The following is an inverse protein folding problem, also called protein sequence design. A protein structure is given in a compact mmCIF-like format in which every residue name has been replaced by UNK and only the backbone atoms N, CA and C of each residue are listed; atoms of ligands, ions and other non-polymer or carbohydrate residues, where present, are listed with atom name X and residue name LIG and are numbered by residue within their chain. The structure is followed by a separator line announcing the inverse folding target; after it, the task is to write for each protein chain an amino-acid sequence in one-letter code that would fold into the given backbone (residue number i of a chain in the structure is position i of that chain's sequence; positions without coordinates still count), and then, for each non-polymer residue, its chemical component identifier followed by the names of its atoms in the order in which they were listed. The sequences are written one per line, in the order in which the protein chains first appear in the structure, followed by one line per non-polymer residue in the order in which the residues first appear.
data_IF_004600586170
#
_entry.id   IF_004600586170
#
_cell.length_a   1.000
_cell.length_b   1.000
_cell.length_c   1.000
_cell.angle_alpha   90.00
_cell.angle_beta   90.00
_cell.angle_gamma   90.00
#
_symmetry.space_group_name_H-M   'P 1'
#
loop_
_entity.id
_entity.type
_entity.pdbx_description
1 polymer ?
#
# COMPACT_ATOMS: atom_id res chain seq x y z
N UNK A 1 1.38 7.83 27.38
CA UNK A 1 2.44 7.57 26.95
C UNK A 1 3.07 9.45 26.31
N UNK A 2 2.21 9.87 25.28
CA UNK A 2 1.90 10.88 25.03
C UNK A 2 2.19 12.18 26.16
N UNK A 3 1.24 11.90 27.08
CA UNK A 3 0.97 13.18 28.23
C UNK A 3 2.57 12.92 28.90
N UNK A 4 3.10 12.15 29.13
CA UNK A 4 4.39 11.83 29.93
C UNK A 4 5.93 11.95 29.11
N UNK A 5 5.50 12.14 27.69
CA UNK A 5 6.66 13.00 26.90
C UNK A 5 6.62 14.37 27.10
N UNK A 6 5.32 15.01 26.97
CA UNK A 6 5.05 16.70 27.19
C UNK A 6 5.88 17.07 28.94
N UNK A 7 5.44 16.17 29.76
CA UNK A 7 5.96 16.73 30.97
C UNK A 7 7.59 16.57 31.39
N UNK A 8 8.37 15.00 30.17
CA UNK A 8 9.74 15.39 30.21
C UNK A 8 9.96 16.53 29.44
N UNK A 9 9.53 16.69 27.98
CA UNK A 9 9.84 18.16 27.54
C UNK A 9 10.01 19.06 28.18
N UNK A 10 8.88 19.58 29.00
CA UNK A 10 8.89 20.61 30.47
C UNK A 10 9.40 20.25 31.50
N UNK A 11 10.52 19.53 31.69
CA UNK A 11 11.57 19.00 32.66
C UNK A 11 10.87 18.55 33.87
N UNK A 12 9.55 18.43 33.50
CA UNK A 12 8.92 18.32 34.97
C UNK A 12 8.93 16.39 35.48
N UNK A 13 9.65 15.70 34.33
CA UNK A 13 9.78 14.35 34.80
C UNK A 13 11.36 13.74 34.01
N UNK A 14 11.90 13.13 35.00
CA UNK A 14 13.31 12.29 34.59
C UNK A 14 12.89 11.47 33.32
N UNK A 15 13.12 11.82 32.26
CA UNK A 15 13.23 10.88 31.14
C UNK A 15 13.96 9.72 30.98
N UNK A 16 14.98 9.35 31.79
CA UNK A 16 15.87 8.06 32.02
C UNK A 16 15.15 7.05 32.75
N UNK A 17 14.76 8.01 33.63
CA UNK A 17 13.92 6.93 34.77
C UNK A 17 12.72 6.51 34.39
N UNK A 18 11.92 7.54 33.57
CA UNK A 18 10.82 6.63 32.49
C UNK A 18 11.11 6.13 31.57
N UNK A 19 11.94 6.28 31.08
CA UNK A 19 12.01 5.35 29.47
C UNK A 19 12.75 3.93 30.05
N UNK A 20 13.55 3.93 30.99
CA UNK A 20 13.72 2.41 32.04
C UNK A 20 13.09 1.83 32.37
N UNK A 21 12.26 2.74 33.29
CA UNK A 21 10.68 2.23 33.83
C UNK A 21 9.73 1.74 32.85
N UNK A 22 9.24 2.33 31.71
CA UNK A 22 8.59 1.60 30.42
C UNK A 22 9.04 0.69 30.10
N UNK A 23 10.31 0.43 29.59
CA UNK A 23 11.13 -0.67 28.63
C UNK A 23 10.92 -1.91 30.17
N UNK A 24 11.30 -1.38 31.32
CA UNK A 24 11.40 -2.99 32.17
C UNK A 24 9.81 -3.50 32.02
N UNK A 25 8.69 -2.24 32.48
CA UNK A 25 7.94 -2.73 33.67
C UNK A 25 6.73 -2.87 32.06
N UNK A 26 7.09 -2.51 31.11
CA UNK A 26 5.67 -2.70 29.42
C UNK A 26 6.26 -3.06 28.39
N UNK A 27 7.69 -2.54 27.96
CA UNK A 27 8.03 -2.78 26.46
C UNK A 27 8.58 -4.34 26.52
N UNK A 28 9.84 -4.48 27.49
CA UNK A 28 10.45 -5.68 27.65
C UNK A 28 9.39 -7.20 27.58
N UNK A 29 8.52 -7.14 28.37
CA UNK A 29 7.57 -8.13 28.41
C UNK A 29 6.92 -8.20 27.44
N UNK A 30 5.82 -7.00 27.21
CA UNK A 30 5.68 -7.11 25.71
C UNK A 30 6.45 -8.05 24.65
N UNK A 31 7.45 -7.48 24.64
CA UNK A 31 8.31 -7.98 23.26
C UNK A 31 8.77 -9.78 23.34
N UNK A 32 8.84 -9.88 24.80
CA UNK A 32 8.68 -11.48 25.31
C UNK A 32 7.65 -12.21 25.05
N UNK A 33 6.65 -11.51 25.00
CA UNK A 33 5.27 -12.21 24.38
C UNK A 33 4.58 -12.66 23.19
N UNK A 34 5.55 -11.11 22.93
CA UNK A 34 5.27 -11.12 20.85
C UNK A 34 6.24 -12.18 20.58
N UNK A 35 7.38 -12.72 21.05
CA UNK A 35 8.63 -13.43 20.26
C UNK A 35 7.56 -14.97 20.87
N UNK A 36 7.15 -14.79 21.66
CA UNK A 36 6.33 -16.44 21.37
C UNK A 36 5.11 -16.45 20.64
N UNK A 37 4.26 -15.62 20.26
CA UNK A 37 3.28 -15.90 19.86
C UNK A 37 3.45 -15.81 18.50
N UNK A 38 4.65 -14.90 17.74
CA UNK A 38 4.90 -14.64 16.46
C UNK A 38 4.85 -16.41 15.98
N UNK A 39 6.38 -17.26 16.71
CA UNK A 39 5.78 -18.51 16.20
C UNK A 39 4.51 -19.41 16.14
N UNK A 40 3.42 -18.99 16.79
CA UNK A 40 2.42 -19.52 17.04
C UNK A 40 1.78 -18.62 15.58
N UNK A 41 1.86 -18.01 14.94
CA UNK A 41 1.47 -17.23 13.67
C UNK A 41 2.40 -18.06 12.41
N UNK A 42 3.62 -18.18 12.65
CA UNK A 42 4.20 -18.49 11.58
C UNK A 42 5.11 -20.07 11.49
N UNK A 43 4.72 -20.63 12.73
CA UNK A 43 4.88 -21.93 12.98
C UNK A 43 2.74 -23.03 12.71
N UNK A 44 2.56 -23.99 12.15
CA UNK A 44 1.53 -24.45 11.96
C UNK A 44 1.20 -25.28 12.83
N UNK A 45 1.47 -24.37 14.23
CA UNK A 45 0.95 -25.46 15.14
C UNK A 45 -0.40 -25.65 15.67
N UNK A 46 -1.15 -26.75 15.47
CA UNK A 46 -2.85 -26.86 15.68
C UNK A 46 -2.79 -26.62 17.40
N UNK A 47 -3.86 -25.75 17.54
CA UNK A 47 -4.02 -25.63 19.29
C UNK A 47 -4.28 -27.14 19.66
N UNK A 48 -4.48 -27.87 20.70
CA UNK A 48 -5.20 -29.12 21.23
C UNK A 48 -6.20 -28.83 21.36
N UNK A 49 -7.89 -28.63 20.48
CA UNK A 49 -8.63 -28.85 20.80
C UNK A 49 -9.13 -30.08 21.99
N UNK A 50 -9.69 -29.77 23.12
CA UNK A 50 -9.71 -30.69 24.20
C UNK A 50 -11.07 -31.84 23.16
N UNK A 51 -10.60 -32.82 23.27
CA UNK A 51 -11.67 -33.92 22.72
C UNK A 51 -12.83 -34.15 22.90
N UNK A 52 -13.79 -33.75 22.18
CA UNK A 52 -15.43 -34.51 22.81
C UNK A 52 -16.17 -35.32 21.32
N UNK A 53 -16.12 -36.38 21.44
CA UNK A 53 -17.43 -36.61 20.68
C UNK A 53 -16.59 -37.42 19.68
N UNK A 54 -16.22 -39.15 20.50
CA UNK A 54 -16.24 -40.16 19.42
C UNK A 54 -16.88 -39.64 18.64
N UNK A 55 -17.50 -40.47 17.33
CA UNK A 55 -17.96 -41.67 16.27
C UNK A 55 -16.99 -41.96 15.56
N UNK A 56 -17.21 -43.38 15.40
CA UNK A 56 -16.66 -45.18 15.16
C UNK A 56 -16.89 -45.66 14.00
N UNK A 57 -16.05 -46.01 13.48
CA UNK A 57 -16.45 -46.57 11.85
C UNK A 57 -16.36 -46.14 10.51
N UNK A 58 -16.08 -46.37 8.95
CA UNK A 58 -15.40 -48.06 8.78
C UNK A 58 -14.22 -48.01 7.32
N UNK A 59 -13.67 -48.78 7.64
CA UNK A 59 -11.78 -49.01 6.71
C UNK A 59 -12.32 -49.38 5.27
N UNK A 60 -12.51 -48.54 4.27
CA UNK A 60 -11.69 -48.69 2.83
C UNK A 60 -11.82 -47.69 2.16
N UNK A 61 -11.44 -46.62 1.69
CA UNK A 61 -11.33 -45.99 1.23
C UNK A 61 -9.52 -45.44 0.37
N UNK A 62 -8.71 -45.73 -0.69
CA UNK A 62 -7.45 -45.55 -0.82
C UNK A 62 -7.48 -43.95 -0.97
N UNK A 63 -5.64 -43.28 -0.70
CA UNK A 63 -5.25 -42.35 -0.37
C UNK A 63 -5.79 -41.23 -1.24
N UNK A 64 -6.91 -40.73 -1.39
CA UNK A 64 -7.02 -39.45 -2.40
C UNK A 64 -6.06 -38.47 -1.50
N UNK A 65 -4.81 -38.36 -1.92
CA UNK A 65 -4.13 -36.82 -1.42
C UNK A 65 -4.57 -35.71 -1.26
N UNK A 66 -5.80 -35.28 -0.20
CA UNK A 66 -6.26 -34.63 0.39
C UNK A 66 -4.98 -33.73 0.85
N UNK A 67 -4.51 -32.84 0.25
CA UNK A 67 -3.27 -32.29 0.55
C UNK A 67 -4.59 -30.98 1.75
N UNK A 68 -4.87 -31.02 2.86
CA UNK A 68 -5.41 -30.48 3.55
C UNK A 68 -5.47 -29.04 3.83
N UNK A 69 -5.75 -28.32 3.33
CA UNK A 69 -5.49 -26.80 3.21
C UNK A 69 -5.45 -26.67 4.55
N UNK A 70 -4.17 -25.91 5.00
CA UNK A 70 -3.57 -25.41 6.03
C UNK A 70 -5.13 -24.07 5.78
N UNK A 71 -5.49 -24.00 7.18
CA UNK A 71 -6.74 -22.97 7.59
C UNK A 71 -6.59 -21.65 7.07
N UNK A 72 -4.94 -21.44 6.89
CA UNK A 72 -4.37 -19.99 7.04
C UNK A 72 -4.15 -20.00 5.07
N UNK A 73 -3.81 -20.87 4.63
CA UNK A 73 -3.43 -20.60 3.06
C UNK A 73 -4.38 -21.19 2.00
N UNK A 74 -4.43 -19.90 1.25
CA UNK A 74 -5.98 -19.86 0.00
C UNK A 74 -4.57 -21.11 -0.88
N UNK A 75 -6.00 -21.57 -1.95
CA UNK A 75 -5.93 -22.44 -2.79
C UNK A 75 -4.87 -21.32 -4.30
N UNK A 76 -4.75 -20.06 -3.86
CA UNK A 76 -4.04 -18.88 -4.56
C UNK A 76 -2.66 -18.99 -4.88
N UNK A 77 -2.42 -18.91 -5.83
CA UNK A 77 -0.83 -19.45 -6.31
C UNK A 77 -0.04 -17.73 -6.24
N UNK A 78 1.17 -17.14 -5.40
CA UNK A 78 1.57 -16.18 -5.87
C UNK A 78 2.59 -15.91 -6.97
N UNK A 79 2.06 -14.86 -7.96
CA UNK A 79 2.61 -14.97 -9.57
C UNK A 79 4.09 -14.77 -9.80
N UNK A 80 4.85 -14.55 -8.49
CA UNK A 80 6.14 -14.09 -8.52
C UNK A 80 7.06 -15.60 -7.99
N UNK A 81 6.84 -15.98 -6.78
CA UNK A 81 7.05 -17.07 -6.07
C UNK A 81 6.30 -18.92 -6.49
N UNK A 82 5.25 -18.56 -6.90
CA UNK A 82 4.33 -20.01 -7.19
C UNK A 82 3.84 -20.60 -5.55
N UNK A 83 4.27 -20.01 -4.31
CA UNK A 83 4.18 -20.64 -3.40
C UNK A 83 2.19 -19.71 -2.81
N UNK A 84 1.54 -20.76 -2.48
CA UNK A 84 0.25 -20.59 -1.65
C UNK A 84 0.47 -18.87 -0.57
N UNK A 85 -0.67 -18.23 -1.17
CA UNK A 85 -0.84 -17.38 -0.31
C UNK A 85 -1.68 -16.81 1.22
N UNK A 86 -1.03 -16.84 2.11
CA UNK A 86 -1.45 -16.77 3.28
C UNK A 86 -2.95 -15.82 3.49
N UNK A 87 -3.78 -16.23 4.24
CA UNK A 87 -5.09 -15.56 4.60
C UNK A 87 -5.05 -14.73 5.43
N UNK A 88 -4.58 -13.27 5.56
CA UNK A 88 -4.72 -12.07 6.80
C UNK A 88 -5.58 -11.61 6.97
N UNK A 89 -6.82 -12.11 8.24
CA UNK A 89 -7.64 -11.27 8.53
C UNK A 89 -7.92 -9.76 8.66
N UNK A 90 -9.22 -8.95 8.24
CA UNK A 90 -9.34 -7.50 7.86
C UNK A 90 -10.62 -7.79 8.04
N UNK A 91 -10.73 -6.54 9.10
CA UNK A 91 -11.80 -6.33 9.40
C UNK A 91 -12.59 -4.98 8.28
N UNK A 92 -11.65 -4.46 7.50
CA UNK A 92 -12.08 -3.18 6.86
C UNK A 92 -12.15 -4.13 5.33
N UNK A 93 -12.21 -5.36 5.02
CA UNK A 93 -12.17 -6.15 4.04
C UNK A 93 -14.08 -6.67 4.03
N UNK A 94 -15.05 -6.48 2.71
CA UNK A 94 -15.76 -7.69 2.47
C UNK A 94 -15.39 -8.98 2.87
N UNK A 95 -14.75 -9.25 2.48
CA UNK A 95 -14.07 -10.75 2.60
C UNK A 95 -13.56 -11.07 4.24
N UNK A 96 -13.80 -10.15 4.47
CA UNK A 96 -12.93 -10.00 6.37
C UNK A 96 -11.70 -10.70 6.30
N UNK A 97 -10.82 -11.12 4.95
CA UNK A 97 -9.49 -10.95 4.62
C UNK A 97 -8.60 -10.91 3.50
N UNK A 98 -7.65 -10.67 3.15
CA UNK A 98 -6.81 -10.64 2.20
C UNK A 98 -6.00 -11.95 1.80
N UNK A 99 -5.25 -12.08 0.77
CA UNK A 99 -4.03 -12.78 0.89
C UNK A 99 -2.73 -12.02 0.57
N UNK A 100 -1.75 -12.68 1.37
CA UNK A 100 -0.49 -12.02 1.31
C UNK A 100 0.21 -13.44 0.85
N UNK A 101 1.75 -12.99 0.08
CA UNK A 101 2.79 -13.90 -0.19
C UNK A 101 3.70 -14.22 1.11
N UNK A 102 4.07 -14.75 2.12
CA UNK A 102 5.30 -15.32 3.24
C UNK A 102 6.37 -15.51 2.52
N UNK A 103 6.51 -16.27 1.77
CA UNK A 103 7.52 -16.48 0.81
C UNK A 103 8.91 -15.99 0.58
N UNK A 104 8.93 -14.51 0.93
CA UNK A 104 9.54 -13.56 0.80
C UNK A 104 9.61 -12.61 -0.59
N UNK A 105 8.25 -12.19 -1.18
CA UNK A 105 7.60 -11.53 -1.97
C UNK A 105 7.37 -10.07 -1.20
N UNK A 106 7.88 -8.84 -1.61
CA UNK A 106 8.05 -7.76 -0.37
C UNK A 106 6.38 -7.00 -0.99
N UNK A 107 6.21 -7.11 -1.53
CA UNK A 107 4.66 -6.40 -1.77
C UNK A 107 3.24 -7.32 -2.78
N UNK A 108 4.07 -8.32 -2.84
CA UNK A 108 2.78 -9.79 -3.55
C UNK A 108 1.27 -9.44 -2.15
N UNK A 109 0.44 -8.83 -2.29
CA UNK A 109 -0.92 -9.01 -1.78
C UNK A 109 -1.98 -8.80 -2.84
N UNK A 110 -3.16 -9.44 -2.50
CA UNK A 110 -4.39 -10.02 -2.99
C UNK A 110 -5.88 -9.61 -2.55
N UNK A 111 -6.36 -8.92 -3.30
CA UNK A 111 -7.84 -9.01 -2.82
C UNK A 111 -8.62 -9.07 -3.57
N UNK A 112 -9.92 -9.62 -2.91
CA UNK A 112 -11.05 -10.74 -3.36
C UNK A 112 -12.26 -9.21 -4.51
N UNK A 113 -12.25 -9.64 -5.71
CA UNK A 113 -13.19 -8.47 -6.62
C UNK A 113 -14.18 -9.35 -6.62
N UNK A 114 -15.44 -8.57 -6.08
CA UNK A 114 -16.49 -9.13 -6.35
C UNK A 114 -17.35 -9.22 -8.05
N UNK A 115 -16.78 -8.56 -8.57
CA UNK A 115 -17.04 -7.79 -9.73
C UNK A 115 -16.75 -9.50 -10.45
N UNK A 116 -15.29 -9.89 -10.62
CA UNK A 116 -14.82 -11.33 -11.11
C UNK A 116 -14.84 -12.16 -10.64
N UNK A 117 -15.37 -12.52 -9.27
CA UNK A 117 -15.47 -13.75 -8.16
C UNK A 117 -13.86 -14.20 -8.48
N UNK A 118 -12.52 -13.25 -8.39
CA UNK A 118 -11.15 -13.66 -8.74
C UNK A 118 -10.30 -13.10 -7.46
N UNK A 119 -8.97 -13.37 -6.80
CA UNK A 119 -8.41 -12.69 -6.27
C UNK A 119 -7.44 -11.63 -7.44
N UNK A 120 -7.25 -10.45 -6.68
CA UNK A 120 -6.74 -9.72 -7.77
C UNK A 120 -5.95 -8.54 -7.33
N UNK A 121 -4.35 -8.77 -7.67
CA UNK A 121 -3.67 -7.80 -7.32
C UNK A 121 -4.12 -6.42 -6.65
N UNK A 122 -3.92 -5.71 -5.58
CA UNK A 122 -4.24 -3.97 -5.35
C UNK A 122 -3.67 -3.69 -6.59
N UNK A 123 -4.72 -2.87 -7.27
CA UNK A 123 -4.60 -2.37 -8.34
C UNK A 123 -3.86 -0.65 -8.35
N UNK A 124 -2.78 -0.28 -8.40
CA UNK A 124 -1.88 0.98 -8.02
C UNK A 124 -3.22 1.74 -8.44
N UNK A 125 -3.59 2.46 -7.97
CA UNK A 125 -4.91 3.40 -8.19
C UNK A 125 -6.06 3.57 -9.25
N UNK A 126 -6.36 2.24 -8.86
CA UNK A 126 -7.85 2.38 -9.99
C UNK A 126 -9.00 2.93 -8.94
N UNK A 127 -8.79 4.73 -8.84
CA UNK A 127 -9.83 5.80 -8.77
C UNK A 127 -9.90 5.84 -10.53
N UNK A 128 -10.91 4.98 -11.27
CA UNK A 128 -11.15 4.98 -12.51
C UNK A 128 -10.01 5.23 -13.62
N UNK A 129 -8.70 4.73 -12.99
CA UNK A 129 -7.59 4.89 -14.17
C UNK A 129 -7.46 3.69 -15.02
N UNK A 130 -8.69 3.47 -15.53
CA UNK A 130 -8.53 2.78 -16.79
C UNK A 130 -7.46 2.80 -17.26
N UNK A 131 -6.20 1.68 -17.83
CA UNK A 131 -4.91 1.40 -17.68
C UNK A 131 -4.64 1.81 -19.15
N UNK A 132 -4.53 3.62 -19.29
CA UNK A 132 -4.29 3.88 -20.44
C UNK A 132 -2.61 3.91 -20.02
N UNK A 133 -1.54 3.05 -20.73
CA UNK A 133 -0.54 3.21 -20.67
C UNK A 133 0.20 4.42 -21.21
N UNK A 134 0.92 5.13 -20.55
CA UNK A 134 1.44 6.06 -20.68
C UNK A 134 2.01 6.56 -22.14
N UNK A 135 0.67 6.64 -22.98
CA UNK A 135 1.22 6.96 -24.44
C UNK A 135 1.54 8.52 -24.51
N UNK A 136 2.99 8.55 -24.30
CA UNK A 136 3.79 9.73 -24.83
C UNK A 136 3.38 10.80 -23.55
N UNK A 137 4.08 11.21 -22.36
CA UNK A 137 4.67 12.22 -21.62
C UNK A 137 4.90 12.73 -23.07
N UNK A 138 4.84 13.76 -23.83
CA UNK A 138 5.44 14.81 -24.49
C UNK A 138 5.79 15.70 -23.44
N UNK A 139 7.16 15.52 -23.89
CA UNK A 139 8.18 17.05 -23.57
C UNK A 139 8.02 18.37 -24.05
N UNK A 140 7.75 19.13 -23.25
CA UNK A 140 7.06 19.88 -23.95
C UNK A 140 8.24 20.92 -24.34
N UNK A 141 8.61 22.11 -25.15
CA UNK A 141 9.33 23.46 -24.99
C UNK A 141 9.32 24.69 -23.86
N UNK A 142 8.24 24.67 -22.94
CA UNK A 142 7.96 25.03 -21.55
C UNK A 142 8.80 24.66 -20.60
N UNK A 143 9.66 25.83 -19.52
CA UNK A 143 10.94 25.12 -19.32
C UNK A 143 9.79 25.58 -17.82
N UNK A 144 10.35 24.47 -16.90
CA UNK A 144 9.73 24.92 -15.19
C UNK A 144 10.09 26.17 -14.87
N UNK A 145 9.76 26.24 -13.88
CA UNK A 145 9.74 27.79 -13.53
C UNK A 145 10.80 28.22 -11.74
N UNK A 146 10.98 27.03 -12.08
CA UNK A 146 11.37 26.51 -10.49
C UNK A 146 12.82 25.67 -10.60
N UNK A 147 12.86 24.85 -11.58
CA UNK A 147 14.44 23.88 -11.70
C UNK A 147 14.51 24.03 -13.38
N UNK A 148 14.02 25.07 -14.32
CA UNK A 148 14.38 24.76 -15.48
C UNK A 148 14.37 24.02 -16.48
N UNK A 149 13.97 22.21 -15.73
CA UNK A 149 13.82 21.32 -16.85
C UNK A 149 12.55 21.87 -17.81
N UNK A 150 12.61 21.18 -18.43
CA UNK A 150 10.97 21.23 -19.42
C UNK A 150 9.88 20.21 -18.65
N UNK A 151 8.94 20.81 -19.11
CA UNK A 151 7.41 20.53 -18.62
C UNK A 151 6.97 19.31 -19.71
N UNK A 152 6.59 18.12 -18.58
CA UNK A 152 5.77 17.26 -19.61
C UNK A 152 4.06 17.69 -19.52
N UNK A 153 3.95 17.02 -20.77
CA UNK A 153 2.27 17.22 -20.52
C UNK A 153 1.81 15.64 -20.12
N UNK A 154 0.92 16.08 -19.16
CA UNK A 154 0.11 14.98 -18.53
C UNK A 154 -1.74 14.91 -19.02
N UNK A 155 -2.05 14.24 -18.99
CA UNK A 155 -3.20 13.77 -20.04
C UNK A 155 -4.16 13.17 -18.34
N UNK A 156 -5.42 13.36 -17.89
CA UNK A 156 -6.10 12.95 -17.02
C UNK A 156 -7.40 13.20 -17.56
N UNK A 157 -8.55 12.65 -16.25
CA UNK A 157 -9.90 12.89 -16.80
C UNK A 157 -10.43 12.88 -15.00
N UNK A 158 -11.18 14.24 -15.08
CA UNK A 158 -12.12 14.50 -13.91
C UNK A 158 -13.50 15.00 -14.68
N UNK A 159 -14.78 14.36 -13.98
CA UNK A 159 -16.09 14.82 -14.25
C UNK A 159 -16.41 14.08 -15.73
N UNK A 160 -15.39 13.16 -16.15
CA UNK A 160 -15.59 12.56 -17.21
C UNK A 160 -15.06 13.21 -18.69
N UNK A 161 -14.78 14.62 -18.32
CA UNK A 161 -13.76 15.27 -19.56
C UNK A 161 -12.37 15.03 -19.48
N UNK A 162 -12.05 15.00 -20.29
CA UNK A 162 -10.48 14.22 -21.05
C UNK A 162 -10.08 15.96 -20.40
N UNK A 163 -8.79 15.91 -19.65
CA UNK A 163 -7.85 17.58 -19.35
C UNK A 163 -6.61 17.06 -19.75
N UNK A 164 -6.02 18.18 -19.83
CA UNK A 164 -3.93 17.85 -20.05
C UNK A 164 -3.85 19.29 -18.69
N UNK A 165 -2.43 18.87 -17.93
CA UNK A 165 -1.87 20.15 -17.90
C UNK A 165 -0.46 19.13 -17.78
N UNK A 166 0.37 20.54 -17.74
CA UNK A 166 1.55 20.66 -17.61
C UNK A 166 2.27 20.72 -16.53
N UNK A 167 3.36 19.65 -16.04
CA UNK A 167 4.12 19.59 -14.77
C UNK A 167 5.51 19.59 -15.25
N UNK A 168 6.27 19.24 -14.04
CA UNK A 168 7.80 19.08 -13.96
C UNK A 168 8.19 17.89 -14.75
N UNK A 169 8.82 17.79 -16.01
CA UNK A 169 9.52 16.26 -16.22
C UNK A 169 10.11 15.26 -14.87
N UNK A 170 10.65 16.09 -14.10
CA UNK A 170 11.57 14.86 -13.38
C UNK A 170 10.56 14.69 -11.98
N UNK A 171 10.83 13.55 -12.04
CA UNK A 171 9.90 12.84 -10.78
C UNK A 171 10.27 13.22 -9.34
N UNK A 172 11.54 13.37 -9.03
CA UNK A 172 11.66 13.51 -8.00
C UNK A 172 11.62 14.77 -7.24
N UNK A 173 11.62 16.09 -8.58
CA UNK A 173 10.95 17.18 -8.23
C UNK A 173 9.46 17.29 -7.95
N UNK A 174 8.77 16.58 -8.59
CA UNK A 174 7.68 16.40 -8.47
C UNK A 174 7.15 16.37 -7.25
N UNK A 175 7.79 15.64 -6.16
CA UNK A 175 7.37 15.45 -4.73
C UNK A 175 7.67 16.70 -3.81
N UNK A 176 8.36 17.62 -4.47
CA UNK A 176 8.42 18.62 -3.61
C UNK A 176 7.23 19.50 -3.53
N UNK A 177 7.54 20.54 -2.60
CA UNK A 177 5.67 21.02 -2.72
C UNK A 177 6.11 22.73 -3.46
N UNK A 178 7.26 23.21 -3.34
CA UNK A 178 7.08 24.31 -4.82
C UNK A 178 6.83 23.55 -6.22
N UNK A 179 7.14 22.37 -6.69
CA UNK A 179 6.84 21.88 -7.87
C UNK A 179 5.03 21.35 -8.22
N UNK A 180 4.49 21.18 -6.91
CA UNK A 180 3.50 21.14 -7.17
C UNK A 180 2.65 21.91 -7.14
N UNK A 181 3.25 23.37 -7.09
CA UNK A 181 2.49 24.54 -7.45
C UNK A 181 3.10 25.18 -8.94
N UNK A 182 3.96 24.61 -9.49
CA UNK A 182 4.31 24.87 -10.94
C UNK A 182 3.74 23.57 -11.98
N UNK A 183 2.27 24.17 -11.77
CA UNK A 183 1.65 23.36 -12.26
C UNK A 183 0.67 24.09 -13.08
N UNK A 184 0.65 23.73 -14.88
CA UNK A 184 -0.19 24.86 -15.80
C UNK A 184 -1.13 23.86 -16.33
N UNK A 185 -2.62 24.64 -16.04
CA UNK A 185 -3.88 24.16 -16.62
C UNK A 185 -4.07 23.95 -18.12
N UNK A 186 -4.46 23.26 -19.20
CA UNK A 186 -4.94 23.41 -20.29
C UNK A 186 -6.80 24.38 -20.06
N UNK A 187 -6.74 25.36 -20.32
CA UNK A 187 -7.72 26.43 -20.45
C UNK A 187 -7.83 26.87 -22.12
N UNK A 188 -9.14 27.25 -22.56
CA UNK A 188 -9.28 27.94 -24.09
C UNK A 188 -8.14 29.43 -24.33
N UNK A 189 -7.92 29.30 -23.64
CA UNK A 189 -6.93 30.58 -23.48
C UNK A 189 -5.53 30.57 -23.56
N UNK A 190 -5.05 28.82 -23.46
CA UNK A 190 -4.38 28.50 -23.28
C UNK A 190 -3.51 27.80 -21.88
N UNK A 191 -2.40 27.90 -21.79
CA UNK A 191 -1.81 27.00 -20.68
C UNK A 191 -2.06 28.07 -18.56
N UNK A 192 -2.90 28.08 -17.89
CA UNK A 192 -2.48 28.83 -16.77
C UNK A 192 -2.42 28.16 -15.79
N UNK A 193 -1.65 28.93 -14.81
CA UNK A 193 -1.56 28.18 -13.19
C UNK A 193 -1.94 29.38 -12.10
N UNK A 194 -2.49 28.41 -11.07
CA UNK A 194 -3.07 29.39 -9.99
C UNK A 194 -1.84 30.29 -9.64
N UNK A 195 -0.41 29.83 -9.36
CA UNK A 195 0.99 30.67 -8.68
C UNK A 195 1.44 31.53 -10.02
N UNK A 196 1.47 30.68 -11.01
CA UNK A 196 2.12 31.38 -11.87
C UNK A 196 1.44 32.14 -13.29
N UNK A 197 0.54 32.49 -13.21
CA UNK A 197 -0.77 32.67 -14.44
C UNK A 197 -0.84 32.29 -15.44
N UNK A 198 -0.70 32.96 -16.58
CA UNK A 198 -1.13 32.32 -17.70
C UNK A 198 0.77 31.99 -18.51
N UNK A 199 0.68 31.22 -19.18
CA UNK A 199 2.06 31.02 -20.12
C UNK A 199 1.59 31.22 -21.54
N UNK A 200 2.28 32.71 -21.79
CA UNK A 200 2.17 32.68 -23.29
C UNK A 200 3.02 31.98 -23.95
N UNK A 201 2.56 31.82 -24.92
CA UNK A 201 2.66 31.04 -26.39
C UNK A 201 4.24 31.64 -26.50
N UNK A 202 4.42 32.88 -26.29
CA UNK A 202 6.11 33.40 -26.82
C UNK A 202 7.04 33.13 -25.38
N UNK A 203 6.83 32.45 -24.82
CA UNK A 203 7.93 31.90 -23.54
C UNK A 203 8.72 30.68 -23.95
N UNK A 204 8.11 30.22 -25.05
CA UNK A 204 8.53 29.13 -26.04
C UNK A 204 9.52 29.31 -26.93
N UNK A 205 10.47 30.38 -27.12
CA UNK A 205 11.08 30.90 -27.42
C UNK A 205 12.50 31.80 -26.67
N UNK A 206 13.04 30.97 -25.33
CA UNK A 206 14.25 31.05 -24.65
C UNK A 206 15.12 30.29 -24.51
#
# INVERSE_FOLDING_TARGET
METKLDAIANGEQDWQQYLTRWNRDYFAPALAKAKQVIPRYLSNQPVPQRREAERQFSPNQPPKQQQQGQPNFSRTRCPQSQNYLAKIPSSKLKKKYFLKCVSGCSDTVMFWSERNKTWQLPQKGQTNSQSVTPINAQITQYSCPICQKPLEEYHYQKEGSAKSLLRCSDFSARSNNNHKEAVYFHTAKGWWSPKFEELSEDAAKG
#
